data_IF_696670686135
#
_entry.id   IF_696670686135
#
_cell.length_a   1.000
_cell.length_b   1.000
_cell.length_c   1.000
_cell.angle_alpha   90.00
_cell.angle_beta   90.00
_cell.angle_gamma   90.00
#
_symmetry.space_group_name_H-M   'P 1'
#
loop_
_entity.id
_entity.type
_entity.pdbx_description
1 polymer ?
#
# COMPACT_ATOMS: atom_id res chain seq x y z
N UNK A 1 -26.77 -14.23 2.18
CA UNK A 1 -25.36 -13.10 2.25
C UNK A 1 -23.94 -14.26 1.71
N UNK A 2 -22.99 -13.51 1.13
CA UNK A 2 -22.08 -14.32 0.99
C UNK A 2 -20.86 -14.31 1.80
N UNK A 3 -20.21 -14.91 2.17
CA UNK A 3 -19.49 -14.44 3.24
C UNK A 3 -17.94 -14.56 1.92
N UNK A 4 -18.10 -14.56 0.92
CA UNK A 4 -17.03 -14.34 -0.14
C UNK A 4 -16.77 -12.48 -0.20
N UNK A 5 -17.29 -11.67 0.33
CA UNK A 5 -17.05 -10.15 0.65
C UNK A 5 -15.99 -10.27 1.81
N UNK A 6 -16.09 -11.58 2.86
CA UNK A 6 -14.71 -11.35 3.69
C UNK A 6 -13.30 -12.11 3.06
N UNK A 7 -12.46 -11.38 3.37
CA UNK A 7 -11.32 -11.83 3.02
C UNK A 7 -10.64 -12.29 3.88
N UNK A 8 -9.54 -13.62 3.28
CA UNK A 8 -8.73 -13.97 4.44
C UNK A 8 -7.84 -12.90 5.05
N UNK A 9 -7.26 -13.08 6.44
CA UNK A 9 -7.10 -12.31 7.66
C UNK A 9 -5.30 -11.88 6.96
N UNK A 10 -5.15 -11.48 5.47
CA UNK A 10 -3.83 -11.21 4.75
C UNK A 10 -3.39 -9.88 5.62
N UNK A 11 -2.04 -9.82 5.62
CA UNK A 11 -1.37 -8.74 6.51
C UNK A 11 -0.87 -8.13 5.44
N UNK A 12 -1.50 -6.54 5.19
CA UNK A 12 -1.20 -5.99 4.43
C UNK A 12 -0.77 -4.66 5.15
N UNK A 13 0.24 -4.06 4.02
CA UNK A 13 1.29 -2.53 4.50
C UNK A 13 0.68 -1.82 3.29
N UNK A 14 -0.06 -0.62 3.70
CA UNK A 14 -0.19 0.14 2.78
C UNK A 14 0.62 1.12 2.94
N UNK A 15 0.32 2.90 2.17
CA UNK A 15 1.08 3.72 2.64
C UNK A 15 0.68 4.80 1.00
N UNK A 16 0.72 6.01 1.53
CA UNK A 16 -0.03 7.01 0.34
C UNK A 16 0.97 8.41 1.49
N UNK A 17 0.62 9.08 0.41
CA UNK A 17 0.76 10.86 1.32
C UNK A 17 -0.50 11.33 2.46
N UNK A 18 -0.98 11.13 2.44
CA UNK A 18 -2.40 11.87 2.86
C UNK A 18 -3.22 10.82 4.36
N UNK A 19 -2.88 11.62 5.30
CA UNK A 19 -3.42 10.92 6.52
C UNK A 19 -4.97 10.25 6.97
N UNK A 20 -5.45 11.28 6.45
CA UNK A 20 -7.20 11.01 6.36
C UNK A 20 -7.80 10.25 5.72
N UNK A 21 -6.88 9.89 4.25
CA UNK A 21 -7.50 8.86 3.49
C UNK A 21 -6.53 7.40 4.05
N UNK A 22 -5.56 7.71 4.50
CA UNK A 22 -4.67 6.82 4.93
C UNK A 22 -5.88 6.07 6.43
N UNK A 23 -6.31 6.65 6.86
CA UNK A 23 -6.89 6.08 8.30
C UNK A 23 -8.34 5.66 7.44
N UNK A 24 -9.30 6.17 6.46
CA UNK A 24 -10.38 5.73 6.29
C UNK A 24 -10.06 4.19 5.82
N UNK A 25 -8.81 4.09 4.38
CA UNK A 25 -8.69 2.72 3.99
C UNK A 25 -8.58 1.72 5.21
N UNK A 26 -7.61 2.14 5.78
CA UNK A 26 -7.42 1.46 7.03
C UNK A 26 -8.18 0.60 7.87
N UNK A 27 -9.22 1.39 8.48
CA UNK A 27 -10.70 1.01 9.14
C UNK A 27 -11.52 -0.06 7.88
N UNK A 28 -12.04 0.65 6.79
CA UNK A 28 -12.18 -0.24 5.90
C UNK A 28 -11.84 -1.54 5.59
N UNK A 29 -10.49 -1.84 5.28
CA UNK A 29 -9.67 -3.00 5.25
C UNK A 29 -9.63 -3.76 6.51
N UNK A 30 -9.80 -3.22 7.68
CA UNK A 30 -9.87 -4.14 8.60
C UNK A 30 -11.27 -4.60 9.21
N UNK A 31 -12.52 -4.00 8.77
CA UNK A 31 -13.45 -4.32 8.99
C UNK A 31 -13.81 -5.61 7.77
N UNK A 32 -13.08 -5.67 6.41
CA UNK A 32 -13.40 -6.72 5.50
C UNK A 32 -12.24 -8.07 5.96
N UNK A 33 -11.54 -7.94 7.03
CA UNK A 33 -11.29 -9.15 8.15
C UNK A 33 -9.68 -8.79 8.12
N UNK A 34 -8.73 -7.95 7.10
CA UNK A 34 -7.80 -7.73 6.72
C UNK A 34 -6.88 -7.73 8.34
N UNK A 35 -5.51 -7.73 8.37
CA UNK A 35 -4.61 -7.42 9.04
C UNK A 35 -3.71 -6.26 8.75
N UNK A 36 -4.68 -5.38 8.11
CA UNK A 36 -3.87 -3.82 7.37
C UNK A 36 -3.23 -2.86 8.61
N UNK A 37 -2.36 -2.64 7.72
CA UNK A 37 -2.00 -1.15 8.19
C UNK A 37 -1.15 -0.02 7.51
N UNK A 38 -1.71 1.43 7.27
CA UNK A 38 -1.71 2.35 6.45
C UNK A 38 -1.10 3.23 7.16
N UNK A 39 0.33 3.48 6.55
CA UNK A 39 0.91 4.83 7.01
C UNK A 39 1.33 6.01 6.21
N UNK A 40 1.72 7.21 6.95
CA UNK A 40 1.97 8.11 5.63
C UNK A 40 3.47 8.06 5.48
N UNK A 41 3.67 8.15 4.31
CA UNK A 41 5.23 7.97 4.01
C UNK A 41 5.69 9.77 3.63
N UNK A 42 6.42 10.47 4.23
CA UNK A 42 7.24 11.82 3.49
C UNK A 42 8.06 11.39 2.38
N UNK A 43 8.18 12.06 1.59
CA UNK A 43 8.36 12.17 -0.07
C UNK A 43 9.77 12.60 0.16
N UNK A 44 10.61 11.63 0.91
CA UNK A 44 12.22 12.07 1.26
C UNK A 44 13.01 10.42 2.04
N UNK A 45 14.29 11.13 2.61
CA UNK A 45 15.00 10.19 3.44
C UNK A 45 14.30 9.34 4.46
N UNK A 46 13.80 10.32 5.05
CA UNK A 46 12.61 9.82 6.10
C UNK A 46 11.62 9.00 6.20
N UNK A 47 10.81 9.21 5.19
CA UNK A 47 10.14 8.49 4.97
C UNK A 47 10.53 7.24 4.69
N UNK A 48 11.94 6.95 3.35
CA UNK A 48 12.71 5.91 3.14
C UNK A 48 13.03 4.92 4.34
N UNK A 49 13.66 5.59 5.32
CA UNK A 49 14.08 5.20 6.64
C UNK A 49 12.82 4.31 7.07
N UNK A 50 11.49 5.33 7.34
CA UNK A 50 10.37 4.53 7.99
C UNK A 50 9.72 3.01 6.97
N UNK A 51 9.69 3.20 6.12
CA UNK A 51 9.59 2.10 4.96
C UNK A 51 10.31 0.65 4.97
N UNK A 52 11.66 0.91 5.48
CA UNK A 52 12.66 -0.06 5.73
C UNK A 52 12.14 -0.22 7.06
N UNK A 53 11.85 0.24 7.84
CA UNK A 53 11.65 -0.55 9.78
C UNK A 53 10.49 -0.95 9.11
N UNK A 54 9.36 -0.73 8.90
CA UNK A 54 8.16 -1.51 8.50
C UNK A 54 8.31 -2.70 8.38
N UNK A 55 9.27 -2.81 6.90
CA UNK A 55 9.39 -3.91 6.16
C UNK A 55 10.59 -4.71 7.44
N UNK A 56 11.15 -4.61 7.98
CA UNK A 56 11.92 -5.07 8.72
C UNK A 56 11.25 -5.57 9.92
N UNK A 57 10.44 -4.80 10.60
CA UNK A 57 9.78 -5.43 11.97
C UNK A 57 8.38 -6.17 11.86
N UNK A 58 7.86 -6.46 10.58
CA UNK A 58 6.60 -6.99 10.19
C UNK A 58 6.86 -7.79 9.21
N UNK A 59 6.46 -8.99 9.00
CA UNK A 59 6.20 -9.07 7.56
C UNK A 59 4.97 -9.95 7.11
N UNK A 60 4.53 -8.96 5.70
CA UNK A 60 3.42 -8.51 5.27
C UNK A 60 3.23 -9.53 3.89
N UNK A 61 1.71 -9.90 4.02
CA UNK A 61 1.68 -10.78 2.10
C UNK A 61 1.73 -10.08 1.41
N UNK A 62 1.10 -8.71 1.59
CA UNK A 62 1.22 -7.79 0.52
C UNK A 62 1.45 -6.21 0.58
N UNK A 63 2.11 -5.19 -0.04
CA UNK A 63 1.97 -4.21 -0.11
C UNK A 63 1.56 -3.08 -1.03
N UNK A 64 0.96 -2.23 -0.16
CA UNK A 64 -0.07 -1.25 -1.25
C UNK A 64 0.32 0.24 -1.40
N UNK A 65 0.69 -0.06 -3.02
CA UNK A 65 1.47 1.33 -3.24
C UNK A 65 0.13 2.50 -3.28
N UNK A 66 0.20 3.44 -2.95
CA UNK A 66 -0.28 4.64 -2.48
C UNK A 66 -0.67 5.00 -4.97
N UNK A 67 -2.36 5.34 -5.39
CA UNK A 67 -2.00 5.99 -6.23
C UNK A 67 -1.40 6.86 -6.76
N UNK A 68 -1.29 8.20 -6.04
CA UNK A 68 -0.06 8.89 -6.04
C UNK A 68 1.40 8.83 -6.61
N UNK A 69 1.73 8.07 -5.56
CA UNK A 69 3.10 7.55 -5.90
C UNK A 69 3.11 6.54 -6.96
N UNK A 70 2.21 5.71 -7.44
CA UNK A 70 2.63 4.77 -8.48
C UNK A 70 1.91 5.79 -9.83
N UNK A 71 1.15 6.92 -9.81
CA UNK A 71 1.04 7.28 -11.06
C UNK A 71 0.20 6.74 -11.26
N UNK A 72 -0.93 5.99 -10.95
CA UNK A 72 -2.14 5.15 -11.25
C UNK A 72 -3.70 5.87 -11.37
N UNK A 73 -3.57 7.36 -10.30
CA UNK A 73 -4.72 7.92 -11.01
C UNK A 73 -4.67 8.98 -11.52
N UNK A 74 -5.72 8.65 -12.29
CA UNK A 74 -5.90 9.50 -13.86
C UNK A 74 -5.96 10.81 -13.51
N UNK A 75 -6.49 11.60 -12.30
CA UNK A 75 -6.15 12.83 -11.93
C UNK A 75 -5.32 13.55 -11.68
N UNK A 76 -4.45 12.67 -11.41
CA UNK A 76 -2.74 12.59 -10.69
C UNK A 76 -1.77 12.30 -11.40
N UNK A 77 -1.50 12.63 -12.71
CA UNK A 77 -0.36 12.02 -13.28
C UNK A 77 1.06 11.67 -12.57
N UNK A 78 1.62 11.31 -12.84
CA UNK A 78 3.26 11.48 -12.67
C UNK A 78 3.66 12.50 -13.08
N UNK A 79 4.91 12.64 -11.92
CA UNK A 79 5.93 13.87 -12.43
C UNK A 79 7.16 12.87 -12.39
N UNK A 80 8.12 13.63 -13.01
CA UNK A 80 9.54 12.87 -12.23
C UNK A 80 10.11 12.70 -10.89
N UNK A 81 9.66 13.56 -9.88
CA UNK A 81 9.74 13.29 -8.58
C UNK A 81 8.98 12.04 -8.10
N UNK A 82 7.86 12.54 -8.52
CA UNK A 82 6.97 10.92 -8.28
C UNK A 82 7.28 9.77 -8.36
N UNK A 83 7.94 9.66 -9.84
CA UNK A 83 8.52 8.48 -10.25
C UNK A 83 9.96 7.97 -9.76
N UNK A 84 10.83 9.10 -9.54
CA UNK A 84 11.90 8.87 -8.59
C UNK A 84 11.07 8.14 -7.17
N UNK A 85 10.08 8.55 -6.58
CA UNK A 85 9.94 8.01 -5.26
C UNK A 85 9.41 6.28 -5.63
N UNK A 86 8.42 6.14 -6.43
CA UNK A 86 8.20 5.16 -6.85
C UNK A 86 9.01 4.23 -6.85
N UNK A 87 10.49 4.44 -7.97
CA UNK A 87 11.48 3.52 -8.39
C UNK A 87 12.04 3.27 -6.73
N UNK A 88 12.19 4.48 -5.82
CA UNK A 88 12.48 4.12 -4.33
C UNK A 88 12.25 3.33 -3.87
N UNK A 89 10.61 3.35 -3.95
CA UNK A 89 10.13 2.54 -3.21
C UNK A 89 9.91 1.18 -3.54
N UNK A 90 9.98 0.49 -4.62
CA UNK A 90 9.53 -0.76 -5.17
C UNK A 90 11.52 -1.55 -5.17
N UNK A 91 11.76 -0.73 -5.32
CA UNK A 91 13.62 -1.12 -4.81
C UNK A 91 13.65 -1.59 -3.31
N UNK A 92 13.04 -0.85 -2.54
CA UNK A 92 12.89 -0.57 -0.87
C UNK A 92 12.36 -2.18 -0.68
N UNK A 93 11.14 -2.01 -0.92
CA UNK A 93 10.04 -3.62 -1.36
C UNK A 93 10.96 -4.45 -1.42
N UNK A 94 11.46 -4.67 -2.35
CA UNK A 94 12.28 -5.93 -3.58
C UNK A 94 13.48 -5.95 -2.12
N UNK A 95 14.31 -4.92 -1.50
CA UNK A 95 15.18 -5.11 -0.83
C UNK A 95 14.80 -6.00 0.43
N UNK A 96 14.27 -5.66 0.93
CA UNK A 96 13.46 -5.52 2.36
C UNK A 96 11.83 -6.66 2.83
N UNK A 97 11.00 -6.89 1.54
CA UNK A 97 10.19 -7.54 1.46
C UNK A 97 10.06 -8.41 0.70
N UNK A 98 10.72 -9.65 0.35
CA UNK A 98 11.42 -9.75 -1.38
C UNK A 98 9.94 -10.88 -1.75
N UNK A 99 9.25 -11.30 -0.39
CA UNK A 99 8.20 -12.84 -0.44
C UNK A 99 6.63 -11.44 -0.58
N UNK A 100 6.76 -10.73 -0.45
CA UNK A 100 5.45 -9.68 -0.40
C UNK A 100 5.19 -9.09 -1.40
N UNK A 101 3.83 -9.48 -1.95
CA UNK A 101 3.62 -9.10 -3.36
C UNK A 101 3.06 -7.41 -3.10
N UNK A 102 3.53 -7.01 -4.24
CA UNK A 102 2.85 -5.21 -4.65
C UNK A 102 2.06 -5.10 -5.16
N UNK A 103 0.74 -4.40 -4.59
CA UNK A 103 -0.65 -4.37 -5.23
C UNK A 103 -0.61 -2.66 -5.13
N UNK A 104 -0.97 -2.69 -6.67
CA UNK A 104 -0.98 -1.06 -7.22
C UNK A 104 -2.80 -0.73 -7.20
N UNK A 105 -2.81 0.43 -7.13
CA UNK A 105 -4.25 0.52 -6.36
C UNK A 105 -4.06 2.20 -7.68
N UNK A 106 -5.88 2.51 -8.41
CA UNK A 106 -5.91 3.12 -9.34
C UNK A 106 -6.36 4.59 -8.35
N UNK A 107 -7.35 3.74 -7.23
CA UNK A 107 -7.65 5.56 -6.54
C UNK A 107 -7.26 4.55 -4.72
N UNK A 108 -7.58 5.58 -3.88
CA UNK A 108 -8.01 4.45 -2.71
C UNK A 108 -9.41 4.02 -2.15
N UNK A 109 -9.85 3.96 -3.22
CA UNK A 109 -11.44 3.74 -2.97
C UNK A 109 -11.55 2.09 -3.20
N UNK A 110 -9.72 1.83 -4.50
CA UNK A 110 -9.86 0.44 -4.98
C UNK A 110 -9.10 -0.66 -4.51
N UNK A 111 -8.68 0.14 -2.92
CA UNK A 111 -7.71 -0.96 -2.19
C UNK A 111 -8.38 -2.50 -1.97
N UNK A 112 -9.61 -2.82 -1.31
CA UNK A 112 -10.14 -3.69 -1.59
C UNK A 112 -10.09 -5.07 -2.35
N UNK A 113 -10.78 -4.15 -4.06
CA UNK A 113 -10.43 -5.38 -4.86
C UNK A 113 -9.17 -5.27 -5.40
N UNK A 114 -8.35 -4.49 -5.28
CA UNK A 114 -6.42 -4.36 -5.59
C UNK A 114 -5.97 -5.77 -4.76
N UNK A 115 -6.42 -5.82 -3.34
CA UNK A 115 -5.96 -7.02 -2.76
C UNK A 115 -6.95 -8.08 -2.94
N UNK A 116 -7.89 -8.45 -3.65
CA UNK A 116 -8.60 -9.40 -3.93
C UNK A 116 -7.94 -9.87 -5.09
N UNK A 117 -7.34 -9.02 -6.16
CA UNK A 117 -7.27 -9.80 -7.39
C UNK A 117 -5.76 -10.03 -7.40
N UNK A 118 -4.89 -9.23 -6.29
CA UNK A 118 -3.63 -9.75 -5.63
C UNK A 118 -3.01 -11.07 -5.18
N UNK A 119 -3.99 -10.98 -4.19
CA UNK A 119 -3.88 -12.16 -2.85
C UNK A 119 -5.34 -13.28 -2.84
N UNK A 120 -6.11 -12.81 -3.50
CA UNK A 120 -6.88 -13.72 -3.56
C UNK A 120 -8.32 -13.66 -2.50
#
# INVERSE_FOLDING_TARGET
>A
MSTSEVLKPWRVLGFGKHPEIGEAVQARLREAGLAATIIVLAEDETGDARLVRELNNTEYDGVIIGSFISGQDPELPPTESTTDWFNRVLNIIHAYAPTARIILVRNPGDALAAISRVLG
#
